data_IF_949236547387
#
_entry.id   IF_949236547387
#
_cell.length_a   1.000
_cell.length_b   1.000
_cell.length_c   1.000
_cell.angle_alpha   90.00
_cell.angle_beta   90.00
_cell.angle_gamma   90.00
#
_symmetry.space_group_name_H-M   'P 1'
#
loop_
_entity.id
_entity.type
_entity.pdbx_description
1 polymer ?
#
# COMPACT_ATOMS: atom_id res chain seq x y z
N UNK A 1 1.07 -22.22 -13.74
CA UNK A 1 3.03 -21.75 -13.32
C UNK A 1 2.87 -21.03 -11.96
N UNK A 2 3.69 -21.38 -10.69
CA UNK A 2 3.89 -20.84 -9.48
C UNK A 2 4.56 -19.50 -9.92
N UNK A 3 3.85 -18.71 -9.45
CA UNK A 3 4.65 -17.48 -8.80
C UNK A 3 3.38 -16.58 -8.19
N UNK A 4 3.60 -16.17 -6.62
CA UNK A 4 3.08 -15.19 -5.75
C UNK A 4 1.70 -15.99 -5.00
N UNK A 5 1.46 -16.66 -4.78
CA UNK A 5 0.60 -17.21 -3.76
C UNK A 5 1.73 -16.51 -2.47
N UNK A 6 0.85 -15.40 -1.96
CA UNK A 6 1.68 -14.66 -1.01
C UNK A 6 2.54 -14.89 0.44
N UNK A 7 3.58 -14.70 0.32
CA UNK A 7 4.87 -15.64 1.45
C UNK A 7 4.13 -15.09 2.37
N UNK A 8 2.95 -14.02 2.34
CA UNK A 8 2.59 -14.08 3.73
C UNK A 8 1.94 -14.84 4.51
N UNK A 9 0.91 -15.29 3.42
CA UNK A 9 0.24 -16.54 3.94
C UNK A 9 0.75 -18.08 3.87
N UNK A 10 1.57 -18.30 3.28
CA UNK A 10 2.90 -19.81 3.92
C UNK A 10 3.19 -19.13 4.82
N UNK A 11 3.98 -18.02 5.41
CA UNK A 11 4.24 -18.07 6.74
C UNK A 11 3.45 -18.39 8.09
N UNK A 12 2.27 -18.69 7.47
CA UNK A 12 1.55 -18.82 9.02
C UNK A 12 0.94 -20.54 8.72
N UNK A 13 1.28 -21.41 8.01
CA UNK A 13 0.98 -22.60 7.95
C UNK A 13 1.86 -23.43 9.10
N UNK A 14 2.98 -22.86 9.28
CA UNK A 14 3.40 -23.68 10.22
C UNK A 14 3.72 -22.65 11.74
N UNK A 15 2.72 -21.69 11.78
CA UNK A 15 2.67 -21.00 13.00
C UNK A 15 1.95 -21.30 14.54
N UNK A 16 1.30 -22.28 14.01
CA UNK A 16 1.18 -23.78 14.99
C UNK A 16 2.40 -24.24 16.05
N UNK A 17 2.90 -24.56 14.97
CA UNK A 17 4.45 -25.22 15.65
C UNK A 17 5.94 -24.63 15.68
N UNK A 18 5.88 -22.65 15.25
CA UNK A 18 6.55 -22.23 14.99
C UNK A 18 6.33 -21.53 16.70
N UNK A 19 5.15 -21.55 17.27
CA UNK A 19 4.76 -20.95 18.25
C UNK A 19 4.56 -22.28 19.44
N UNK A 20 4.49 -23.24 18.91
CA UNK A 20 4.63 -24.67 19.92
C UNK A 20 6.49 -24.81 20.76
N UNK A 21 7.27 -23.96 19.30
CA UNK A 21 8.61 -24.16 19.42
C UNK A 21 9.42 -22.89 20.53
N UNK A 22 8.43 -21.47 20.44
CA UNK A 22 8.94 -20.25 21.05
C UNK A 22 8.18 -20.11 22.11
N UNK A 23 7.34 -21.30 22.44
CA UNK A 23 6.48 -21.59 23.89
C UNK A 23 6.06 -22.49 24.31
N UNK A 24 6.83 -23.72 24.80
CA UNK A 24 6.76 -25.35 25.47
C UNK A 24 5.78 -24.99 26.29
N UNK A 25 4.05 -25.28 25.89
CA UNK A 25 3.05 -25.85 27.05
C UNK A 25 2.06 -25.51 26.76
N UNK A 26 0.59 -25.28 27.55
CA UNK A 26 -0.56 -25.27 26.74
C UNK A 26 -0.93 -23.76 26.35
N UNK A 27 -0.31 -23.09 26.80
CA UNK A 27 -0.55 -21.53 26.75
C UNK A 27 -0.38 -21.07 25.64
N UNK A 28 0.12 -21.76 24.66
CA UNK A 28 1.00 -21.55 22.97
C UNK A 28 -0.67 -20.93 22.18
N UNK A 29 -1.95 -21.88 22.19
CA UNK A 29 -2.63 -21.93 21.48
C UNK A 29 -3.71 -20.28 22.20
N UNK A 30 -3.41 -20.50 23.48
CA UNK A 30 -4.16 -18.80 24.00
C UNK A 30 -3.48 -17.45 23.89
N UNK A 31 -2.82 -17.47 23.51
CA UNK A 31 -2.04 -15.81 23.42
C UNK A 31 -2.35 -15.52 21.89
N UNK A 32 -3.21 -14.65 22.05
CA UNK A 32 -4.21 -14.85 20.36
C UNK A 32 -4.10 -12.89 20.38
N UNK A 33 -3.29 -12.39 19.71
CA UNK A 33 -3.17 -10.67 19.33
C UNK A 33 -4.02 -10.14 18.18
N UNK A 34 -4.51 -11.55 17.39
CA UNK A 34 -5.69 -11.60 16.16
C UNK A 34 -6.33 -10.51 16.37
N UNK A 35 -7.12 -9.68 17.35
CA UNK A 35 -7.90 -8.80 17.61
C UNK A 35 -7.62 -7.99 17.19
N UNK A 36 -5.86 -7.40 17.84
CA UNK A 36 -4.99 -5.84 17.80
C UNK A 36 -4.83 -5.88 16.18
N UNK A 37 -4.96 -6.86 15.12
CA UNK A 37 -4.35 -6.75 13.40
C UNK A 37 -5.61 -6.54 12.97
N UNK A 38 -6.63 -7.12 13.87
CA UNK A 38 -8.02 -7.46 12.67
C UNK A 38 -8.38 -5.81 12.73
N UNK A 39 -8.36 -4.90 13.46
CA UNK A 39 -9.08 -3.04 13.60
C UNK A 39 -7.66 -3.04 12.03
N UNK A 40 -6.53 -2.97 12.12
CA UNK A 40 -6.09 -2.37 11.06
C UNK A 40 -5.94 -3.19 9.54
N UNK A 41 -6.35 -4.37 9.35
CA UNK A 41 -6.77 -5.56 8.53
C UNK A 41 -7.69 -4.60 7.65
N UNK A 42 -8.89 -4.75 8.69
CA UNK A 42 -10.36 -4.14 8.17
C UNK A 42 -10.31 -2.74 7.49
N UNK A 43 -8.99 -1.80 7.89
CA UNK A 43 -8.39 -0.23 7.32
C UNK A 43 -8.05 -0.91 5.47
N UNK A 44 -7.37 -2.01 5.90
CA UNK A 44 -6.25 -2.09 4.72
C UNK A 44 -7.25 -2.87 3.11
N UNK A 45 -8.39 -3.38 3.76
CA UNK A 45 -9.81 -4.32 2.92
C UNK A 45 -10.76 -3.51 2.65
N UNK A 46 -10.94 -1.72 3.23
CA UNK A 46 -11.94 -1.37 3.02
C UNK A 46 -11.98 -1.14 1.73
N UNK A 47 -13.46 -0.51 1.19
CA UNK A 47 -13.22 0.20 -0.45
C UNK A 47 -12.77 1.73 -0.94
N UNK A 48 -13.72 2.59 0.68
CA UNK A 48 -13.12 3.78 0.91
C UNK A 48 -11.88 4.24 0.62
N UNK A 49 -11.83 5.65 0.78
CA UNK A 49 -10.60 5.68 0.52
C UNK A 49 -10.35 6.36 2.10
N UNK A 50 -9.21 5.21 2.41
CA UNK A 50 -8.60 5.61 3.57
C UNK A 50 -7.18 6.47 4.19
N UNK A 51 -6.73 7.13 3.15
CA UNK A 51 -5.41 7.49 3.02
C UNK A 51 -5.12 8.57 4.32
N UNK A 52 -6.29 9.31 4.31
CA UNK A 52 -5.99 10.00 5.43
C UNK A 52 -6.11 9.54 7.05
N UNK A 53 -6.50 8.28 7.01
CA UNK A 53 -6.58 8.06 8.15
C UNK A 53 -5.27 6.37 8.50
N UNK A 54 -4.59 6.49 7.39
CA UNK A 54 -3.74 5.32 7.18
C UNK A 54 -2.52 5.51 8.19
N UNK A 55 -1.74 6.49 8.44
CA UNK A 55 -0.76 6.87 9.04
C UNK A 55 -1.08 7.19 10.67
N UNK A 56 -2.42 7.48 10.85
CA UNK A 56 -3.03 7.71 12.22
C UNK A 56 -3.05 5.87 13.08
N UNK A 57 -3.98 5.61 12.04
CA UNK A 57 -4.07 3.73 12.32
C UNK A 57 -2.90 2.78 12.38
N UNK A 58 -2.00 2.97 11.83
CA UNK A 58 -0.64 2.58 11.73
C UNK A 58 0.53 3.13 13.02
N UNK A 59 0.18 4.53 13.55
CA UNK A 59 0.88 4.77 14.66
C UNK A 59 0.24 4.11 15.85
N UNK A 60 -1.41 4.19 15.85
CA UNK A 60 -1.94 3.64 16.65
C UNK A 60 -1.69 2.41 17.19
N UNK A 61 -1.45 1.45 15.74
CA UNK A 61 -1.21 -0.58 16.13
C UNK A 61 0.03 -0.68 16.80
N UNK A 62 1.13 0.91 16.63
CA UNK A 62 2.30 0.38 17.53
C UNK A 62 2.26 0.64 18.81
N UNK A 63 1.61 1.92 19.12
CA UNK A 63 1.34 2.65 20.28
C UNK A 63 0.73 1.43 20.96
N UNK A 64 -0.57 0.76 20.27
CA UNK A 64 -1.06 -0.10 21.08
C UNK A 64 -0.70 -1.27 21.68
N UNK A 65 0.67 -1.53 20.66
CA UNK A 65 1.75 -3.05 21.03
C UNK A 65 2.64 -2.35 21.80
N UNK A 66 2.92 -1.32 21.84
CA UNK A 66 4.22 -0.81 23.10
C UNK A 66 3.38 -0.64 24.01
N UNK A 67 2.44 -0.54 24.14
CA UNK A 67 1.28 -0.38 25.51
C UNK A 67 1.00 -1.91 26.51
N UNK A 68 1.18 -3.07 25.62
CA UNK A 68 1.25 -4.46 26.20
C UNK A 68 2.37 -4.73 27.07
N UNK A 69 3.64 -3.62 26.70
CA UNK A 69 4.99 -4.39 27.46
C UNK A 69 5.64 -3.19 27.94
N UNK A 70 5.57 -1.82 27.76
CA UNK A 70 6.37 -0.70 28.07
C UNK A 70 5.57 -0.17 29.55
N UNK A 71 6.03 0.32 29.99
CA UNK A 71 5.36 1.23 31.61
C UNK A 71 4.69 2.05 30.94
N UNK A 72 3.44 2.49 31.28
CA UNK A 72 2.62 4.17 31.33
C UNK A 72 3.28 5.13 31.25
N UNK A 73 4.49 5.36 32.53
CA UNK A 73 4.94 6.96 32.34
C UNK A 73 5.90 7.29 31.08
N UNK A 74 6.37 5.68 30.64
CA UNK A 74 7.33 6.10 29.25
C UNK A 74 6.50 6.17 28.21
N UNK A 75 5.22 6.25 28.17
CA UNK A 75 4.32 6.38 26.78
C UNK A 75 3.48 7.35 26.87
N UNK A 76 2.79 7.91 27.69
CA UNK A 76 2.64 9.04 28.39
C UNK A 76 3.35 10.12 27.84
N UNK A 77 2.85 11.00 27.01
CA UNK A 77 3.36 12.76 26.54
C UNK A 77 4.29 12.03 25.63
N UNK A 78 5.19 11.59 24.95
CA UNK A 78 5.98 11.06 23.59
C UNK A 78 5.42 11.48 22.52
N UNK A 79 6.17 11.81 22.08
CA UNK A 79 5.86 11.87 20.30
C UNK A 79 6.18 10.60 19.27
N UNK A 80 5.59 9.97 18.51
CA UNK A 80 5.74 9.48 17.92
C UNK A 80 7.27 9.06 17.68
N UNK A 81 8.03 10.15 16.91
CA UNK A 81 9.11 10.17 16.53
C UNK A 81 10.17 9.83 17.77
N UNK A 82 9.66 10.16 19.21
CA UNK A 82 10.39 10.13 20.56
C UNK A 82 10.20 8.47 20.95
N UNK A 83 9.10 7.99 20.57
CA UNK A 83 8.53 6.41 20.30
C UNK A 83 9.53 5.61 19.41
N UNK A 84 9.84 6.27 18.14
CA UNK A 84 10.49 5.06 17.08
C UNK A 84 11.94 4.96 17.90
N UNK A 85 12.75 6.15 18.83
CA UNK A 85 13.76 6.11 18.68
C UNK A 85 14.17 5.24 20.43
N UNK A 86 13.32 4.79 20.91
CA UNK A 86 13.42 3.84 22.58
C UNK A 86 13.95 2.61 21.67
N UNK A 87 14.68 2.58 22.77
CA UNK A 87 15.10 1.00 22.85
C UNK A 87 14.18 -0.30 23.82
N UNK A 88 13.62 -0.99 23.07
CA UNK A 88 12.47 -1.23 23.52
C UNK A 88 13.10 -2.94 24.25
N UNK A 89 14.42 -3.10 23.96
CA UNK A 89 14.49 -4.17 24.82
C UNK A 89 15.00 -3.92 26.55
N UNK A 90 15.47 -2.57 26.66
CA UNK A 90 16.00 -2.14 28.24
C UNK A 90 15.03 -2.20 29.30
N UNK A 91 15.42 -2.55 30.52
CA UNK A 91 14.37 -2.89 31.21
C UNK A 91 13.86 -1.34 32.18
N UNK A 92 14.42 -0.75 32.20
CA UNK A 92 13.99 0.61 32.84
C UNK A 92 12.55 1.22 31.93
N UNK A 93 12.06 1.07 30.52
CA UNK A 93 11.22 0.79 29.96
C UNK A 93 10.35 -0.29 29.66
N UNK A 94 10.52 -1.21 30.13
CA UNK A 94 9.80 -2.20 29.96
C UNK A 94 8.69 -2.37 31.41
N UNK A 95 7.85 -2.64 31.53
CA UNK A 95 6.97 -2.78 32.57
C UNK A 95 7.26 -4.16 33.15
N UNK A 96 6.56 -4.42 34.58
CA UNK A 96 6.90 -5.54 35.22
C UNK A 96 6.18 -7.04 34.29
N UNK A 97 6.30 -7.87 34.79
CA UNK A 97 5.78 -9.27 34.17
C UNK A 97 4.47 -9.31 34.46
N UNK A 98 3.73 -8.29 36.14
CA UNK A 98 2.52 -8.86 36.52
C UNK A 98 1.75 -7.87 35.43
N UNK A 99 2.12 -6.49 35.47
CA UNK A 99 1.26 -5.42 34.60
C UNK A 99 1.69 -5.69 32.59
N UNK A 100 2.33 -6.47 32.33
CA UNK A 100 2.21 -7.85 31.27
C UNK A 100 0.94 -7.82 30.83
N UNK A 101 0.33 -7.13 29.41
CA UNK A 101 -1.02 -7.58 28.70
C UNK A 101 -1.05 -8.99 27.95
N UNK A 102 -1.39 -9.73 28.48
CA UNK A 102 -1.48 -11.01 27.11
C UNK A 102 -2.70 -11.46 27.25
N UNK A 103 -3.69 -10.82 27.18
CA UNK A 103 -5.21 -10.93 27.64
C UNK A 103 -5.62 -12.38 28.66
N UNK A 104 -7.34 -11.72 29.03
CA UNK A 104 -7.28 -13.00 29.36
C UNK A 104 -7.21 -14.19 29.64
N UNK A 105 -7.57 -14.86 28.61
CA UNK A 105 -7.48 -16.18 28.43
C UNK A 105 -5.86 -16.81 28.58
N UNK A 106 -5.12 -15.70 28.71
CA UNK A 106 -3.43 -16.67 28.92
C UNK A 106 -3.54 -16.11 30.22
N UNK A 107 -3.69 -15.24 30.93
CA UNK A 107 -4.14 -14.55 32.30
C UNK A 107 -3.86 -15.84 33.17
N UNK A 108 -5.29 -16.85 32.41
CA UNK A 108 -5.90 -17.47 33.26
C UNK A 108 -5.40 -18.81 32.93
N UNK A 109 -4.61 -19.05 31.68
CA UNK A 109 -3.74 -20.30 31.67
C UNK A 109 -2.46 -20.15 32.67
N UNK A 110 -2.40 -18.92 32.55
CA UNK A 110 -0.51 -18.69 33.77
C UNK A 110 -0.63 -18.59 35.15
N UNK A 111 -2.04 -18.45 35.71
CA UNK A 111 -2.83 -18.77 36.90
C UNK A 111 -2.69 -20.16 37.80
N UNK A 112 -2.92 -20.65 36.58
CA UNK A 112 -2.60 -22.35 36.56
C UNK A 112 -0.97 -23.05 37.35
N UNK A 113 -0.24 -22.04 36.54
CA UNK A 113 1.61 -22.70 36.46
C UNK A 113 2.38 -22.54 38.19
N UNK A 114 3.01 -22.72 38.41
CA UNK A 114 3.75 -22.37 39.71
C UNK A 114 4.95 -21.40 39.28
N UNK A 115 5.53 -20.57 40.13
CA UNK A 115 5.94 -19.47 39.57
C UNK A 115 7.47 -19.67 38.63
N UNK A 116 7.88 -20.57 38.87
CA UNK A 116 8.98 -21.01 38.14
C UNK A 116 8.83 -21.02 36.82
N UNK A 117 7.75 -21.72 36.48
CA UNK A 117 6.99 -22.33 35.38
C UNK A 117 6.32 -20.98 34.32
N UNK A 118 5.95 -19.57 34.83
CA UNK A 118 5.48 -18.52 34.73
C UNK A 118 6.96 -17.92 33.73
N UNK A 119 8.16 -18.04 34.21
CA UNK A 119 8.84 -17.34 33.75
C UNK A 119 9.23 -17.47 32.64
N UNK A 120 9.37 -18.51 31.81
CA UNK A 120 9.63 -18.95 30.74
C UNK A 120 8.60 -18.89 29.12
N UNK A 121 7.01 -18.72 29.91
CA UNK A 121 5.95 -18.10 28.84
C UNK A 121 5.94 -16.65 29.33
N UNK A 122 6.36 -16.08 29.85
CA UNK A 122 6.19 -14.20 29.77
C UNK A 122 7.49 -13.77 29.20
N UNK A 123 8.78 -14.40 29.54
CA UNK A 123 9.65 -14.12 28.70
C UNK A 123 9.15 -14.39 27.03
N UNK A 124 9.24 -15.36 26.60
CA UNK A 124 8.44 -15.66 25.14
C UNK A 124 7.63 -14.84 24.77
N UNK A 125 6.35 -14.44 25.42
CA UNK A 125 5.26 -13.71 24.89
C UNK A 125 5.81 -11.47 24.71
N UNK A 126 6.97 -11.50 26.09
CA UNK A 126 7.69 -10.20 25.68
C UNK A 126 8.45 -10.26 24.68
N UNK A 127 9.42 -11.00 24.18
CA UNK A 127 10.16 -10.89 23.65
C UNK A 127 9.53 -11.26 22.09
N UNK A 128 7.97 -12.00 21.94
CA UNK A 128 7.36 -11.78 20.91
C UNK A 128 6.65 -10.32 20.46
N UNK A 129 6.42 -10.03 21.51
CA UNK A 129 5.82 -7.95 21.52
C UNK A 129 6.84 -7.59 20.68
N UNK A 130 8.20 -7.66 21.57
CA UNK A 130 9.08 -6.56 21.20
C UNK A 130 9.77 -6.78 19.64
N UNK A 131 9.82 -8.00 18.91
CA UNK A 131 10.37 -8.27 18.25
C UNK A 131 9.07 -7.89 16.91
N UNK A 132 7.73 -8.03 17.11
CA UNK A 132 6.76 -7.83 16.14
C UNK A 132 6.59 -6.22 16.34
N UNK A 133 6.57 -5.88 17.28
CA UNK A 133 6.84 -4.09 17.32
C UNK A 133 8.13 -3.50 16.54
N UNK A 134 9.38 -4.04 16.95
CA UNK A 134 10.40 -3.32 15.93
C UNK A 134 10.12 -3.73 14.33
N UNK A 135 9.18 -5.23 13.96
CA UNK A 135 9.40 -4.90 12.23
C UNK A 135 8.88 -4.24 12.40
N UNK A 136 7.25 -4.25 12.91
CA UNK A 136 6.56 -3.07 12.27
C UNK A 136 6.88 -1.57 12.14
N UNK A 137 7.69 -0.93 13.47
CA UNK A 137 8.44 0.12 13.48
C UNK A 137 8.91 0.41 11.76
N UNK A 138 9.48 -0.88 11.84
CA UNK A 138 10.71 -0.83 10.36
C UNK A 138 9.77 -1.13 9.04
N UNK A 139 8.39 -1.68 9.01
CA UNK A 139 7.78 -2.03 7.86
C UNK A 139 6.83 -1.39 7.68
N UNK A 140 6.39 -0.37 8.57
CA UNK A 140 4.93 -0.08 8.44
C UNK A 140 5.67 2.11 8.12
N UNK A 141 5.12 2.87 7.28
CA UNK A 141 5.20 4.53 7.08
C UNK A 141 5.46 4.99 8.15
N UNK A 142 5.86 5.18 9.19
CA UNK A 142 5.55 5.79 10.54
C UNK A 142 6.49 7.08 10.16
N UNK A 143 7.65 6.92 9.38
CA UNK A 143 8.63 8.31 9.19
C UNK A 143 7.85 8.93 7.94
N UNK A 144 7.06 8.53 7.21
CA UNK A 144 6.48 9.27 5.92
C UNK A 144 5.91 10.29 6.37
N UNK A 145 6.45 11.63 6.15
CA UNK A 145 5.82 12.77 6.16
C UNK A 145 4.51 13.15 5.57
N UNK A 146 4.63 12.48 4.05
CA UNK A 146 3.48 12.91 3.08
C UNK A 146 2.00 12.21 3.78
N UNK A 147 2.16 11.02 3.84
CA UNK A 147 0.86 10.26 4.67
C UNK A 147 0.68 10.78 5.83
N UNK A 148 1.61 11.42 6.60
CA UNK A 148 0.89 12.26 8.21
C UNK A 148 0.45 13.83 7.93
N UNK A 149 0.84 14.42 6.97
CA UNK A 149 0.27 15.24 6.14
C UNK A 149 -1.01 15.46 5.90
N UNK A 150 -1.44 14.16 5.26
CA UNK A 150 -3.08 13.82 4.39
C UNK A 150 -4.14 13.98 5.64
N UNK A 151 -3.21 13.46 6.76
CA UNK A 151 -4.44 13.61 7.86
C UNK A 151 -5.10 14.64 8.12
N UNK A 152 -4.78 15.72 7.58
CA UNK A 152 -5.66 17.33 7.16
C UNK A 152 -6.46 16.92 6.87
N UNK A 153 -6.79 16.25 5.66
CA UNK A 153 -7.74 15.98 5.43
C UNK A 153 -9.27 15.29 5.78
N UNK A 154 -9.23 14.75 7.04
CA UNK A 154 -10.03 14.55 7.93
C UNK A 154 -10.92 15.72 8.41
N UNK A 155 -11.95 15.46 8.86
CA UNK A 155 -12.50 16.60 9.00
C UNK A 155 -12.74 17.07 10.39
N UNK A 156 -12.02 16.20 11.45
CA UNK A 156 -12.13 16.90 12.47
C UNK A 156 -10.88 17.54 12.49
N UNK A 157 -9.60 17.74 11.65
CA UNK A 157 -8.38 18.09 11.61
C UNK A 157 -8.40 19.56 11.18
N UNK A 158 -9.82 20.35 10.41
CA UNK A 158 -10.01 21.10 10.29
C UNK A 158 -9.33 22.23 10.68
N UNK A 159 -9.63 22.31 11.90
CA UNK A 159 -9.16 23.72 12.99
C UNK A 159 -7.62 23.59 13.46
N UNK A 160 -7.10 22.69 12.79
CA UNK A 160 -5.79 22.21 12.86
C UNK A 160 -4.60 23.57 12.78
N UNK A 161 -4.13 24.09 13.18
CA UNK A 161 -3.26 25.38 13.47
C UNK A 161 -1.77 25.57 12.46
N UNK A 162 -1.40 23.75 12.33
CA UNK A 162 -0.21 23.76 11.31
C UNK A 162 -0.71 22.56 10.26
N UNK A 163 -2.02 22.83 9.89
CA UNK A 163 -3.18 22.52 8.53
C UNK A 163 -2.33 23.05 7.46
N UNK A 164 -2.33 23.85 7.22
CA UNK A 164 -1.34 25.24 5.90
C UNK A 164 -0.10 24.90 5.84
N UNK A 165 0.88 24.16 7.06
CA UNK A 165 2.37 23.64 6.46
C UNK A 165 2.09 22.14 6.18
N UNK A 166 1.00 22.03 6.61
CA UNK A 166 1.04 20.25 5.84
C UNK A 166 0.21 20.38 4.30
N UNK A 167 -0.93 21.22 4.04
CA UNK A 167 -1.21 21.59 2.83
C UNK A 167 0.03 22.09 1.65
N UNK A 168 0.82 23.09 2.08
CA UNK A 168 1.75 23.73 1.74
C UNK A 168 2.99 22.27 1.24
N UNK A 169 3.54 21.14 2.17
CA UNK A 169 4.60 20.44 1.55
C UNK A 169 3.58 19.11 0.79
N UNK A 170 2.23 18.94 0.84
CA UNK A 170 1.90 18.27 0.08
C UNK A 170 1.85 19.03 -1.26
N UNK A 171 1.22 19.92 -1.44
CA UNK A 171 1.27 20.42 -2.57
C UNK A 171 2.66 20.01 -3.87
N UNK A 172 3.92 20.46 -2.84
CA UNK A 172 5.48 20.80 -3.13
C UNK A 172 5.41 19.34 -3.46
N UNK A 173 5.08 18.27 -2.85
CA UNK A 173 5.30 16.88 -3.49
C UNK A 173 4.67 16.43 -4.86
N UNK A 174 3.55 17.23 -4.77
CA UNK A 174 2.62 16.81 -5.99
C UNK A 174 2.60 17.73 -7.45
N UNK A 175 3.90 18.06 -7.40
CA UNK A 175 4.77 18.96 -8.58
C UNK A 175 4.10 19.11 -9.94
N UNK A 176 3.64 17.48 -10.14
CA UNK A 176 2.75 17.29 -11.88
C UNK A 176 1.78 17.44 -11.73
N UNK A 177 0.74 18.33 -10.58
CA UNK A 177 -0.74 18.15 -10.17
C UNK A 177 -0.81 20.55 -10.19
N UNK A 178 0.05 21.10 -9.55
CA UNK A 178 0.73 22.11 -8.77
C UNK A 178 1.44 22.48 -9.41
N UNK A 179 1.48 23.76 -10.06
CA UNK A 179 2.40 25.15 -10.63
C UNK A 179 2.82 25.83 -9.43
N UNK A 180 3.94 26.25 -8.84
CA UNK A 180 4.44 27.22 -7.97
C UNK A 180 3.46 28.44 -7.37
N UNK A 181 2.78 28.92 -8.54
CA UNK A 181 2.03 30.17 -8.76
C UNK A 181 0.32 29.78 -7.68
N UNK A 182 -0.08 27.95 -8.02
CA UNK A 182 -0.78 27.93 -7.27
C UNK A 182 -0.99 27.45 -5.97
N UNK A 183 0.42 27.18 -5.25
CA UNK A 183 0.52 27.09 -4.23
C UNK A 183 0.01 27.97 -3.16
N UNK A 184 0.05 29.22 -3.92
CA UNK A 184 -0.24 30.50 -3.05
C UNK A 184 -1.46 30.85 -2.74
N UNK A 185 -2.38 30.73 -4.13
CA UNK A 185 -4.07 30.29 -3.87
C UNK A 185 -4.85 29.01 -3.36
N UNK A 186 -3.55 27.79 -3.69
CA UNK A 186 -4.23 26.18 -2.31
C UNK A 186 -4.22 26.75 -0.85
N UNK A 187 -3.19 27.83 -0.37
CA UNK A 187 -3.14 27.99 0.69
C UNK A 187 -4.24 29.29 1.36
N UNK A 188 -4.23 30.27 0.24
CA UNK A 188 -5.49 30.79 0.81
C UNK A 188 -7.01 30.05 0.80
N UNK A 189 -7.13 29.44 -0.39
CA UNK A 189 -8.31 28.47 -0.27
C UNK A 189 -8.81 27.47 1.12
N UNK A 190 -6.96 26.90 1.45
CA UNK A 190 -7.47 26.28 2.75
C UNK A 190 -7.72 27.18 3.76
N UNK A 191 -7.30 28.47 3.92
CA UNK A 191 -7.41 29.12 5.53
C UNK A 191 -8.90 28.75 5.16
N UNK A 192 -9.49 30.04 4.20
CA UNK A 192 -11.04 29.86 3.65
C UNK A 192 -11.95 28.99 4.39
N UNK A 193 -11.41 27.63 3.88
CA UNK A 193 -11.88 26.21 4.42
C UNK A 193 -12.03 26.49 6.08
N UNK A 194 -11.31 26.95 6.49
CA UNK A 194 -10.94 26.39 8.00
C UNK A 194 -12.07 27.62 8.60
N UNK A 195 -12.48 28.64 8.18
CA UNK A 195 -13.07 29.51 8.95
C UNK A 195 -14.25 29.46 8.44
N UNK A 196 -14.87 28.00 7.54
CA UNK A 196 -16.15 27.84 7.20
C UNK A 196 -16.85 27.06 8.65
N UNK A 197 -18.16 27.76 9.09
CA UNK A 197 -18.72 26.34 9.65
C UNK A 197 -19.44 25.30 8.62
N UNK A 198 -18.62 24.27 8.86
CA UNK A 198 -19.14 23.18 7.64
C UNK A 198 -20.01 22.43 8.88
N UNK A 199 -21.28 22.03 8.61
CA UNK A 199 -22.03 21.03 9.58
C UNK A 199 -21.55 19.32 9.81
N UNK A 200 -21.37 19.42 11.28
CA UNK A 200 -21.04 17.89 11.62
C UNK A 200 -21.71 16.83 10.66
N UNK A 201 -22.97 17.09 10.37
CA UNK A 201 -23.87 16.11 9.94
C UNK A 201 -23.54 16.03 8.19
N UNK A 202 -22.63 16.41 7.62
CA UNK A 202 -21.68 16.49 6.49
C UNK A 202 -20.53 14.90 6.60
N UNK A 203 -20.41 14.95 7.80
CA UNK A 203 -18.99 14.11 8.06
C UNK A 203 -19.50 12.79 8.49
N UNK A 204 -20.01 13.24 9.47
CA UNK A 204 -20.92 11.52 10.41
C UNK A 204 -22.24 11.74 10.84
N UNK A 205 -22.94 10.86 11.07
CA UNK A 205 -23.93 10.82 11.67
C UNK A 205 -24.03 10.08 12.77
N UNK A 206 -24.84 10.95 14.06
CA UNK A 206 -24.86 10.54 15.60
C UNK A 206 -26.04 9.72 15.78
N UNK A 207 -25.88 8.10 15.98
CA UNK A 207 -27.41 7.51 16.29
C UNK A 207 -26.56 6.80 18.32
N UNK A 208 -27.54 7.74 19.04
CA UNK A 208 -27.64 7.60 20.14
C UNK A 208 -26.00 7.50 20.60
N UNK A 209 -25.26 6.63 21.29
CA UNK A 209 -24.10 6.68 21.74
C UNK A 209 -22.92 7.09 21.01
N UNK A 210 -23.56 5.71 19.41
CA UNK A 210 -22.91 5.55 18.13
C UNK A 210 -22.28 6.93 17.24
N UNK A 211 -21.35 6.95 17.32
CA UNK A 211 -20.71 7.97 15.73
C UNK A 211 -20.26 6.82 14.60
N UNK A 212 -20.88 7.54 13.57
CA UNK A 212 -20.73 6.47 12.22
C UNK A 212 -20.27 7.94 11.39
N UNK A 213 -19.04 7.28 11.38
CA UNK A 213 -18.53 8.78 9.70
C UNK A 213 -19.24 7.84 8.51
N UNK A 214 -19.26 9.18 7.62
CA UNK A 214 -19.32 9.28 6.55
C UNK A 214 -18.32 9.07 5.21
N UNK A 215 -18.43 8.55 4.53
CA UNK A 215 -17.42 8.38 3.28
C UNK A 215 -16.51 9.68 2.98
N UNK A 216 -15.29 9.76 3.18
CA UNK A 216 -14.53 10.96 3.22
C UNK A 216 -14.29 11.68 1.73
N UNK A 217 -15.14 10.64 0.41
CA UNK A 217 -15.16 12.08 -0.73
C UNK A 217 -16.88 12.19 -0.94
N UNK A 218 -17.85 11.91 -0.01
CA UNK A 218 -19.01 12.39 0.04
C UNK A 218 -19.18 13.45 0.53
N UNK A 219 -18.09 13.66 2.06
CA UNK A 219 -18.10 14.76 2.72
C UNK A 219 -17.22 15.86 1.88
N UNK A 220 -16.11 15.53 1.36
CA UNK A 220 -15.22 16.11 0.08
C UNK A 220 -15.91 17.13 -1.03
N UNK A 221 -16.97 16.01 -1.32
CA UNK A 221 -18.17 16.35 -2.60
C UNK A 221 -18.50 17.28 -2.41
N UNK A 222 -19.07 17.37 -0.95
CA UNK A 222 -20.09 18.25 -0.77
C UNK A 222 -19.60 19.82 -0.51
N UNK A 223 -18.11 19.86 0.42
CA UNK A 223 -17.55 21.16 0.56
C UNK A 223 -17.05 21.68 -0.88
N UNK A 224 -16.18 20.75 -1.63
CA UNK A 224 -15.77 21.44 -3.18
C UNK A 224 -17.17 21.85 -4.19
N UNK A 225 -18.46 21.49 -3.52
CA UNK A 225 -19.54 21.98 -4.64
C UNK A 225 -19.65 23.34 -3.63
N UNK A 226 -19.73 23.93 -2.90
CA UNK A 226 -19.72 25.28 -2.04
C UNK A 226 -19.78 26.44 -3.19
N UNK A 227 -20.20 26.92 -3.50
CA UNK A 227 -20.53 28.34 -4.56
C UNK A 227 -20.16 29.40 -3.44
N UNK A 228 -19.69 30.25 -4.57
CA UNK A 228 -19.43 31.54 -3.90
C UNK A 228 -20.75 32.61 -4.30
N UNK A 229 -20.82 33.87 -4.07
CA UNK A 229 -22.07 34.97 -4.38
C UNK A 229 -22.05 34.81 -5.61
N UNK A 230 -20.70 35.19 -6.26
CA UNK A 230 -21.48 34.92 -7.95
C UNK A 230 -21.54 33.61 -9.04
N UNK A 231 -21.76 32.77 -8.18
CA UNK A 231 -21.86 31.23 -8.85
C UNK A 231 -20.54 30.15 -8.77
N UNK A 232 -19.55 30.81 -9.03
CA UNK A 232 -18.08 29.83 -9.11
C UNK A 232 -18.25 29.42 -7.62
N UNK A 233 -16.95 28.24 -7.89
CA UNK A 233 -16.32 27.08 -7.31
C UNK A 233 -16.29 27.72 -6.18
N UNK A 234 -15.75 27.65 -4.87
CA UNK A 234 -14.83 28.59 -3.56
C UNK A 234 -14.05 28.01 -3.90
N UNK A 235 -13.77 26.60 -3.78
CA UNK A 235 -12.20 25.75 -3.99
C UNK A 235 -11.66 25.24 -4.89
N UNK A 236 -11.41 26.07 -6.09
CA UNK A 236 -11.16 24.96 -7.57
C UNK A 236 -9.74 24.28 -7.02
N UNK A 237 -9.26 25.17 -6.88
CA UNK A 237 -7.48 24.60 -6.49
C UNK A 237 -7.33 23.59 -5.42
N UNK A 238 -8.04 23.45 -4.04
CA UNK A 238 -8.22 22.51 -3.38
C UNK A 238 -8.82 21.35 -3.79
N UNK A 239 -9.67 21.36 -4.81
CA UNK A 239 -10.70 20.38 -5.08
C UNK A 239 -9.08 19.41 -6.02
N UNK A 240 -8.00 20.23 -6.23
CA UNK A 240 -7.67 19.60 -7.28
C UNK A 240 -6.23 18.49 -6.26
N UNK A 241 -6.34 18.73 -4.68
CA UNK A 241 -5.51 17.99 -4.39
C UNK A 241 -6.24 17.62 -3.38
N UNK A 242 -7.63 17.50 -3.06
CA UNK A 242 -8.05 16.55 -2.38
C UNK A 242 -8.61 15.37 -3.56
N UNK A 243 -8.50 15.58 -4.99
CA UNK A 243 -9.29 14.63 -5.73
C UNK A 243 -7.61 14.06 -5.65
N UNK A 244 -6.52 14.47 -6.25
CA UNK A 244 -4.98 13.85 -6.29
C UNK A 244 -4.92 12.64 -5.25
N UNK A 245 -5.00 13.49 -4.11
CA UNK A 245 -4.73 12.31 -2.64
C UNK A 245 -5.93 11.27 -2.62
N UNK A 246 -7.02 11.41 -2.94
CA UNK A 246 -7.97 10.25 -2.41
C UNK A 246 -8.16 9.78 -3.54
N UNK A 247 -7.17 9.82 -4.48
CA UNK A 247 -7.11 8.50 -5.41
C UNK A 247 -5.95 7.83 -5.45
N UNK A 248 -5.60 7.78 -3.85
CA UNK A 248 -3.72 7.15 -3.59
C UNK A 248 -4.77 5.62 -2.95
N UNK A 249 -3.86 4.77 -3.32
CA UNK A 249 -4.71 3.23 -2.78
C UNK A 249 -3.94 3.12 -0.80
N UNK A 250 -5.04 3.28 -0.35
CA UNK A 250 -4.64 3.19 1.40
C UNK A 250 -3.97 1.77 1.82
N UNK A 251 -4.07 0.10 0.44
CA UNK A 251 -3.93 -0.65 1.09
C UNK A 251 -3.90 -1.63 -0.11
N UNK A 252 -3.97 -2.99 -0.18
CA UNK A 252 -3.36 -3.73 -1.33
C UNK A 252 -4.73 -4.60 -1.52
N UNK A 253 -6.03 -4.36 -0.89
CA UNK A 253 -6.96 -4.95 -1.42
C UNK A 253 -7.50 -4.64 -2.75
N UNK A 254 -7.11 -2.70 -2.67
CA UNK A 254 -7.73 -2.51 -4.24
C UNK A 254 -6.96 -3.23 -5.15
N UNK A 255 -5.69 -3.67 -5.18
CA UNK A 255 -5.12 -4.22 -6.14
C UNK A 255 -5.91 -5.96 -6.40
N UNK A 256 -5.64 -6.85 -5.27
CA UNK A 256 -6.22 -7.99 -5.34
C UNK A 256 -7.77 -7.89 -5.45
N UNK A 257 -8.55 -7.02 -5.56
CA UNK A 257 -9.78 -6.97 -6.13
C UNK A 257 -9.75 -6.72 -7.55
N UNK A 258 -8.97 -5.64 -8.32
CA UNK A 258 -8.76 -5.85 -9.09
C UNK A 258 -8.03 -7.07 -10.04
N UNK A 259 -7.66 -7.45 -9.49
CA UNK A 259 -6.90 -9.05 -10.01
C UNK A 259 -8.01 -10.51 -9.65
N UNK A 260 -8.68 -10.45 -8.66
CA UNK A 260 -10.15 -10.77 -8.46
C UNK A 260 -11.38 -10.27 -9.79
N UNK A 261 -11.42 -9.34 -10.10
CA UNK A 261 -12.20 -8.62 -11.64
C UNK A 261 -11.26 -9.58 -12.56
N UNK A 262 -10.14 -9.37 -12.71
CA UNK A 262 -9.58 -10.27 -14.01
C UNK A 262 -9.57 -11.80 -14.30
N UNK A 263 -9.71 -12.47 -12.84
CA UNK A 263 -10.15 -13.45 -12.55
C UNK A 263 -11.07 -14.06 -13.06
N UNK A 264 -12.75 -12.97 -12.68
CA UNK A 264 -13.82 -13.19 -12.98
C UNK A 264 -13.56 -12.90 -15.17
N UNK A 265 -13.11 -12.37 -15.47
CA UNK A 265 -13.06 -11.85 -16.51
C UNK A 265 -12.48 -12.80 -17.52
N UNK A 266 -11.22 -13.39 -16.83
CA UNK A 266 -10.64 -14.47 -17.63
C UNK A 266 -11.61 -15.88 -17.35
N UNK A 267 -12.26 -16.30 -16.76
CA UNK A 267 -12.96 -17.49 -16.66
C UNK A 267 -11.95 -18.53 -16.73
N UNK A 268 -12.69 -19.66 -16.43
CA UNK A 268 -11.66 -20.95 -15.98
C UNK A 268 -10.92 -21.36 -17.46
N UNK A 269 -11.61 -21.42 -18.68
CA UNK A 269 -11.25 -21.62 -20.13
C UNK A 269 -10.31 -21.00 -20.80
N UNK A 270 -9.90 -19.36 -20.27
CA UNK A 270 -9.28 -18.56 -21.17
C UNK A 270 -7.72 -18.49 -20.71
N UNK A 271 -7.41 -19.52 -20.79
CA UNK A 271 -5.41 -19.88 -20.30
C UNK A 271 -4.89 -18.94 -21.47
N UNK A 272 -5.39 -18.47 -22.65
CA UNK A 272 -4.19 -17.53 -23.26
C UNK A 272 -4.47 -16.34 -24.12
N UNK A 273 -4.90 -15.23 -23.21
CA UNK A 273 -5.27 -13.97 -23.25
C UNK A 273 -3.88 -13.56 -23.10
N UNK A 274 -3.49 -12.54 -24.22
CA UNK A 274 -2.16 -11.55 -24.21
C UNK A 274 -2.57 -10.61 -23.25
N UNK A 275 -1.91 -9.37 -22.24
CA UNK A 275 -2.16 -8.78 -21.62
C UNK A 275 -2.86 -7.22 -22.26
N UNK A 276 -2.89 -7.34 -23.30
CA UNK A 276 -3.37 -6.17 -24.72
C UNK A 276 -5.01 -6.51 -24.33
N UNK A 277 -5.39 -8.12 -24.02
CA UNK A 277 -6.19 -8.54 -25.14
C UNK A 277 -7.05 -8.27 -23.28
N UNK A 278 -6.46 -8.58 -22.37
CA UNK A 278 -6.88 -8.61 -20.72
C UNK A 278 -7.48 -7.28 -20.02
N UNK A 279 -6.43 -6.17 -21.04
CA UNK A 279 -6.91 -4.74 -20.59
C UNK A 279 -7.95 -4.14 -21.24
N UNK A 280 -7.78 -4.93 -22.50
CA UNK A 280 -9.37 -4.49 -23.20
C UNK A 280 -10.57 -4.89 -22.60
N UNK A 281 -10.97 -6.27 -22.56
CA UNK A 281 -11.89 -6.86 -21.96
C UNK A 281 -12.20 -6.04 -20.39
N UNK A 282 -10.80 -5.88 -19.83
CA UNK A 282 -11.31 -4.89 -18.35
C UNK A 282 -12.14 -3.22 -18.87
N UNK A 283 -11.16 -3.04 -19.63
CA UNK A 283 -11.52 -1.38 -20.14
C UNK A 283 -12.71 -1.88 -20.16
N UNK A 284 -13.66 -2.68 -20.89
CA UNK A 284 -15.11 -2.52 -21.48
C UNK A 284 -15.78 -3.24 -20.12
N UNK A 285 -15.38 -4.27 -19.16
CA UNK A 285 -16.20 -4.39 -18.08
C UNK A 285 -16.39 -3.30 -17.16
N UNK A 286 -15.27 -2.49 -16.81
CA UNK A 286 -14.92 -1.21 -16.46
C UNK A 286 -16.28 0.21 -17.25
N UNK A 287 -16.07 0.18 -18.31
CA UNK A 287 -16.97 0.96 -18.95
C UNK A 287 -18.49 1.02 -18.65
N UNK A 288 -19.09 -0.62 -18.78
CA UNK A 288 -20.30 -1.22 -18.75
C UNK A 288 -20.62 -0.63 -17.28
N UNK A 289 -20.04 -1.14 -16.16
CA UNK A 289 -20.26 -0.94 -15.20
C UNK A 289 -20.24 1.23 -14.59
N UNK A 290 -19.45 1.89 -14.72
CA UNK A 290 -19.85 3.00 -15.31
C UNK A 290 -21.06 3.29 -15.49
N UNK A 291 -21.82 2.80 -16.59
CA UNK A 291 -23.41 3.37 -16.75
C UNK A 291 -24.17 2.85 -16.17
N UNK A 292 -23.97 1.52 -14.97
CA UNK A 292 -24.63 1.06 -13.86
C UNK A 292 -25.35 -0.09 -15.07
N UNK A 293 -24.36 -1.06 -15.70
CA UNK A 293 -24.88 -2.29 -16.02
C UNK A 293 -26.02 -2.47 -17.21
N UNK A 294 -26.78 -1.21 -17.33
CA UNK A 294 -28.01 -1.33 -18.21
C UNK A 294 -27.42 -0.93 -20.04
N UNK A 295 -26.50 -2.15 -20.47
CA UNK A 295 -26.44 -2.69 -21.47
C UNK A 295 -27.07 -2.48 -22.65
N UNK A 296 -28.77 -2.58 -22.42
CA UNK A 296 -29.30 -2.49 -23.71
C UNK A 296 -29.66 -0.98 -23.81
N UNK A 297 -29.51 0.06 -22.95
CA UNK A 297 -29.63 1.56 -22.95
C UNK A 297 -28.18 2.54 -23.30
N UNK A 298 -26.99 1.55 -23.11
CA UNK A 298 -26.07 2.48 -23.51
C UNK A 298 -25.93 2.43 -24.74
N UNK A 299 -25.42 3.79 -24.81
CA UNK A 299 -25.16 4.58 -26.13
C UNK A 299 -23.90 3.94 -27.06
N UNK A 300 -24.20 3.35 -28.29
CA UNK A 300 -22.85 2.66 -29.23
C UNK A 300 -22.74 3.86 -30.27
N UNK A 301 -21.19 4.29 -30.20
CA UNK A 301 -20.75 5.27 -30.74
C UNK A 301 -20.79 4.62 -32.51
N UNK A 302 -20.79 5.46 -33.60
CA UNK A 302 -20.43 4.64 -34.94
C UNK A 302 -18.86 4.29 -34.84
N UNK A 303 -18.03 5.28 -33.81
CA UNK A 303 -16.59 4.34 -34.09
C UNK A 303 -16.61 3.38 -33.47
N UNK A 304 -17.49 2.56 -32.22
CA UNK A 304 -17.36 1.63 -31.46
C UNK A 304 -18.09 0.56 -33.10
N UNK A 305 -18.79 0.98 -33.50
CA UNK A 305 -19.55 -0.58 -34.21
C UNK A 305 -18.46 -0.16 -35.58
N UNK A 306 -17.86 0.82 -35.61
CA UNK A 306 -16.86 0.36 -37.01
C UNK A 306 -15.09 -0.58 -36.32
N UNK A 307 -15.22 -0.36 -34.64
CA UNK A 307 -14.15 -0.80 -34.52
C UNK A 307 -14.37 -2.37 -34.11
N UNK A 308 -15.47 -3.07 -33.73
CA UNK A 308 -15.82 -3.90 -33.47
C UNK A 308 -16.08 -4.80 -35.21
N UNK A 309 -16.03 -3.97 -36.19
CA UNK A 309 -16.17 -5.32 -37.44
C UNK A 309 -14.68 -4.72 -38.05
N UNK A 310 -13.77 -3.76 -37.78
CA UNK A 310 -12.15 -3.86 -38.37
C UNK A 310 -11.69 -4.64 -37.33
N UNK A 311 -11.88 -5.62 -36.16
CA UNK A 311 -11.01 -6.06 -35.25
C UNK A 311 -10.38 -7.34 -35.87
N UNK A 312 -11.41 -7.83 -36.47
CA UNK A 312 -10.54 -9.36 -37.26
C UNK A 312 -9.59 -8.71 -38.02
N UNK A 313 -9.45 -7.48 -38.94
CA UNK A 313 -8.67 -7.48 -39.65
C UNK A 313 -7.43 -6.82 -38.86
N UNK A 314 -7.50 -6.12 -37.79
CA UNK A 314 -6.33 -5.41 -37.02
C UNK A 314 -5.77 -6.55 -36.16
N UNK A 315 -6.56 -7.41 -36.17
CA UNK A 315 -6.06 -8.97 -34.96
C UNK A 315 -4.72 -9.47 -35.79
N UNK A 316 -5.50 -9.58 -37.39
CA UNK A 316 -4.72 -10.44 -38.27
C UNK A 316 -3.20 -9.17 -38.83
N UNK A 317 -3.36 -7.72 -38.93
CA UNK A 317 -2.37 -7.07 -39.02
C UNK A 317 -1.26 -7.21 -37.82
N UNK A 318 -1.89 -7.00 -36.61
CA UNK A 318 -1.09 -7.75 -35.66
C UNK A 318 -0.12 -8.37 -35.78
N UNK A 319 -0.71 -9.82 -35.99
CA UNK A 319 0.19 -10.82 -35.87
C UNK A 319 0.97 -10.89 -37.07
N UNK A 320 0.81 -10.48 -38.02
CA UNK A 320 1.70 -10.24 -38.80
C UNK A 320 3.37 -9.08 -38.71
N UNK A 321 2.79 -8.13 -37.94
CA UNK A 321 3.50 -7.01 -37.21
C UNK A 321 4.06 -7.79 -36.37
N UNK A 322 3.72 -8.77 -35.51
CA UNK A 322 4.66 -9.64 -34.74
C UNK A 322 5.26 -10.78 -35.18
N UNK A 323 5.38 -10.86 -36.05
CA UNK A 323 5.89 -12.42 -37.20
C UNK A 323 6.75 -11.30 -37.51
N UNK A 324 6.69 -10.58 -38.50
CA UNK A 324 8.09 -9.63 -38.45
C UNK A 324 9.50 -8.86 -37.75
N UNK A 325 8.57 -8.63 -36.40
CA UNK A 325 9.30 -8.31 -35.23
C UNK A 325 10.06 -9.66 -34.91
N UNK A 326 9.41 -10.45 -34.93
CA UNK A 326 10.40 -11.75 -34.02
C UNK A 326 11.48 -12.50 -34.92
N UNK A 327 10.94 -12.16 -36.38
CA UNK A 327 12.44 -12.61 -37.72
C UNK A 327 13.52 -11.50 -37.56
N UNK A 328 12.92 -10.19 -37.43
CA UNK A 328 14.13 -9.20 -36.79
C UNK A 328 14.85 -9.56 -35.99
N UNK A 329 14.02 -9.62 -34.30
CA UNK A 329 14.65 -10.28 -33.27
C UNK A 329 15.92 -11.37 -33.44
N UNK A 330 15.73 -12.18 -34.19
CA UNK A 330 16.20 -13.64 -34.54
C UNK A 330 17.26 -13.43 -35.51
N UNK A 331 16.73 -12.24 -36.19
CA UNK A 331 18.18 -12.19 -37.49
C UNK A 331 19.29 -11.07 -36.61
N UNK A 332 18.68 -10.38 -35.79
CA UNK A 332 19.73 -9.42 -35.11
C UNK A 332 20.38 -10.47 -33.91
N UNK A 333 19.90 -11.04 -33.28
CA UNK A 333 20.62 -11.91 -32.42
C UNK A 333 21.36 -13.10 -32.79
N UNK A 334 21.25 -13.79 -33.92
CA UNK A 334 22.17 -14.30 -34.85
C UNK A 334 23.46 -13.32 -35.32
N UNK A 335 22.86 -12.58 -36.06
CA UNK A 335 23.93 -11.16 -36.07
C UNK A 335 24.86 -10.87 -35.14
N UNK A 336 24.33 -11.15 -33.96
CA UNK A 336 25.49 -10.43 -32.79
C UNK A 336 26.26 -11.59 -32.03
N UNK A 337 25.21 -13.11 -32.27
CA UNK A 337 26.21 -14.62 -32.33
C UNK A 337 27.55 -14.47 -33.32
N UNK A 338 27.47 -13.72 -34.38
CA UNK A 338 28.08 -14.09 -35.49
C UNK A 338 29.72 -12.98 -35.14
N UNK A 339 28.84 -12.13 -34.53
CA UNK A 339 29.96 -10.67 -34.31
C UNK A 339 30.77 -11.28 -33.19
N UNK A 340 30.26 -11.97 -32.03
CA UNK A 340 30.93 -12.34 -30.45
C UNK A 340 31.88 -13.60 -31.63
N UNK A 341 31.43 -14.41 -32.24
CA UNK A 341 32.35 -15.71 -32.91
C UNK A 341 33.79 -14.87 -32.79
N UNK A 342 33.46 -14.39 -34.14
CA UNK A 342 34.65 -13.13 -35.09
C UNK A 342 35.16 -12.85 -34.14
N UNK A 343 35.16 -12.20 -32.77
CA UNK A 343 36.14 -11.60 -31.92
C UNK A 343 36.56 -12.17 -30.72
N UNK A 344 36.06 -13.55 -31.00
CA UNK A 344 36.89 -14.57 -30.05
C UNK A 344 37.70 -14.82 -31.28
N UNK A 345 37.16 -15.63 -32.04
CA UNK A 345 38.60 -15.78 -33.03
C UNK A 345 39.74 -14.93 -33.77
N UNK A 346 39.46 -13.70 -33.78
CA UNK A 346 40.64 -12.56 -33.56
C UNK A 346 41.37 -12.69 -32.33
N UNK A 347 40.77 -12.53 -31.06
CA UNK A 347 41.53 -12.72 -30.30
C UNK A 347 42.55 -14.04 -29.82
N UNK A 348 41.98 -15.06 -30.22
CA UNK A 348 42.74 -16.35 -30.54
C UNK A 348 43.69 -16.37 -31.33
N UNK A 349 44.04 -15.93 -32.57
CA UNK A 349 44.58 -15.68 -33.52
C UNK A 349 45.49 -14.61 -32.61
N UNK A 350 44.89 -13.21 -32.19
CA UNK A 350 46.41 -12.70 -31.86
C UNK A 350 47.18 -13.15 -30.43
N UNK A 351 46.54 -14.20 -29.75
CA UNK A 351 47.04 -14.60 -28.63
C UNK A 351 48.31 -15.81 -29.49
N UNK A 352 47.96 -16.56 -30.53
CA UNK A 352 48.86 -17.25 -30.72
C UNK A 352 49.74 -16.42 -31.53
N UNK A 353 49.73 -15.53 -32.41
CA UNK A 353 50.93 -14.73 -33.18
C UNK A 353 51.85 -14.03 -31.86
N UNK A 354 51.12 -13.77 -30.56
CA UNK A 354 52.21 -13.31 -29.66
C UNK A 354 53.11 -14.10 -28.50
N UNK A 355 52.39 -15.33 -28.67
CA UNK A 355 53.14 -16.52 -28.25
C UNK A 355 54.16 -17.20 -29.14
N UNK A 356 53.87 -16.89 -30.61
CA UNK A 356 55.07 -17.15 -31.76
C UNK A 356 55.81 -16.45 -31.38
N UNK A 357 55.80 -14.71 -31.56
CA UNK A 357 56.92 -14.21 -31.24
C UNK A 357 57.50 -13.97 -30.07
N UNK A 358 56.98 -14.51 -28.79
CA UNK A 358 57.60 -14.88 -27.63
C UNK A 358 58.89 -15.98 -27.97
N UNK A 359 57.90 -17.02 -28.86
CA UNK A 359 58.80 -18.35 -28.90
C UNK A 359 59.87 -17.84 -29.53
N UNK A 360 59.99 -17.08 -30.74
CA UNK A 360 61.40 -16.66 -31.69
C UNK A 360 62.04 -15.79 -30.68
N UNK A 361 61.92 -14.87 -30.20
CA UNK A 361 62.88 -13.95 -29.06
C UNK A 361 63.49 -15.33 -28.16
N UNK A 362 63.65 -16.05 -27.61
CA UNK A 362 64.01 -16.91 -27.02
C UNK A 362 64.64 -17.87 -27.32
N UNK A 363 65.31 -17.65 -28.79
CA UNK A 363 65.38 -18.59 -29.54
C UNK A 363 66.67 -18.14 -30.41
N UNK A 364 66.83 -16.45 -29.98
CA UNK A 364 68.23 -15.56 -30.57
C UNK A 364 68.55 -15.41 -29.10
#
# INVERSE_FOLDING_TARGET
MKVASSNFYKSCDNLPELFKFMFPGPITNVFTMSKIFDKILGVFQRQEPLVHSLHDECTQLVKTLMNQFLKKDVLEGKRLRDLLQLDLSKPDVQCLDQDLEVGESAKKALAKLTVDQRKIPLHGMRSFLQVTTKYLMNKLPLHNVFLRDLNILHPEMQDVESGHRCIRRLAQKLLQIFKPDEIAVLLDEFKVYQQKNIPDGWSHTEKGDTITYHRIHHYWAKVLNMRNQSGDKIFPVLAKLVKATLCLLHGNADVKRSLSVAKKVLGTEWTLLTAESINGLRLVDDAVKSEGENIPRMTYSKEMLKSVRDAHREYHSRLEKMKQADEARKKEQTKEKEKARKRKEEKEYEQKKRKQINRRKVAD
#
